data_IF_953181519354
#
_entry.id   IF_953181519354
#
_cell.length_a   1.000
_cell.length_b   1.000
_cell.length_c   1.000
_cell.angle_alpha   90.00
_cell.angle_beta   90.00
_cell.angle_gamma   90.00
#
_symmetry.space_group_name_H-M   'P 1'
#
loop_
_entity.id
_entity.type
_entity.pdbx_description
1 polymer ?
#
# COMPACT_ATOMS: atom_id res chain seq x y z
N UNK A 1 3.77 -4.51 14.92
CA UNK A 1 2.55 -4.60 15.20
C UNK A 1 1.44 -3.99 14.54
N UNK A 2 1.14 -4.70 13.70
CA UNK A 2 -0.07 -4.41 12.99
C UNK A 2 -1.55 -4.07 13.92
N UNK A 3 -2.05 -2.60 14.17
CA UNK A 3 -3.26 -2.51 14.42
C UNK A 3 -4.51 -3.54 14.20
N UNK A 4 -5.63 -3.40 15.78
CA UNK A 4 -6.09 -4.75 15.46
C UNK A 4 -7.52 -4.61 14.44
N UNK A 5 -7.80 -5.28 13.86
CA UNK A 5 -9.25 -4.94 13.03
C UNK A 5 -9.68 -6.48 12.93
N UNK A 6 -11.51 -6.20 12.75
CA UNK A 6 -12.07 -7.03 13.13
C UNK A 6 -13.02 -6.94 11.83
N UNK A 7 -13.70 -8.37 11.23
CA UNK A 7 -13.97 -8.78 9.89
C UNK A 7 -14.84 -7.44 9.71
N UNK A 8 -15.63 -6.85 10.42
CA UNK A 8 -16.66 -5.55 10.38
C UNK A 8 -16.24 -4.52 9.67
N UNK A 9 -14.86 -4.24 10.56
CA UNK A 9 -14.21 -3.09 9.83
C UNK A 9 -13.51 -3.44 8.87
N UNK A 10 -12.84 -4.71 8.52
CA UNK A 10 -12.02 -4.99 7.37
C UNK A 10 -12.82 -4.98 6.01
N UNK A 11 -14.25 -5.33 6.05
CA UNK A 11 -15.12 -5.33 5.03
C UNK A 11 -15.69 -4.16 4.70
N UNK A 12 -15.81 -2.97 6.04
CA UNK A 12 -16.47 -1.69 5.84
C UNK A 12 -15.29 -0.98 5.11
N UNK A 13 -14.05 -1.08 5.37
CA UNK A 13 -12.87 -0.08 4.10
C UNK A 13 -12.14 -0.98 2.89
N UNK A 14 -12.70 -2.31 3.00
CA UNK A 14 -12.83 -3.07 1.43
C UNK A 14 -13.94 -2.46 0.51
N UNK A 15 -14.81 -2.02 1.25
CA UNK A 15 -16.00 -1.23 0.07
C UNK A 15 -16.49 0.24 -0.05
N UNK A 16 -15.14 0.84 0.80
CA UNK A 16 -15.20 1.97 0.26
C UNK A 16 -14.60 2.56 -1.18
N UNK A 17 -14.94 3.60 -1.69
CA UNK A 17 -14.25 4.08 -2.82
C UNK A 17 -13.09 4.02 -2.87
N UNK A 18 -12.13 3.96 -4.02
CA UNK A 18 -11.02 4.10 -4.19
C UNK A 18 -9.93 5.54 -3.63
N UNK A 19 -10.93 6.83 -3.97
CA UNK A 19 -10.41 7.87 -3.27
C UNK A 19 -10.57 7.77 -1.56
N UNK A 20 -11.47 7.07 -0.90
CA UNK A 20 -11.79 7.19 0.17
C UNK A 20 -10.56 6.06 1.29
N UNK A 21 -10.27 5.08 0.44
CA UNK A 21 -9.15 4.06 0.80
C UNK A 21 -8.14 4.66 0.91
N UNK A 22 -8.17 5.32 -0.03
CA UNK A 22 -6.41 6.03 0.12
C UNK A 22 -6.39 7.05 1.25
N UNK A 23 -7.60 8.12 1.37
CA UNK A 23 -7.29 8.22 2.32
C UNK A 23 -7.15 7.55 3.75
N UNK A 24 -7.70 6.55 4.00
CA UNK A 24 -7.66 5.86 4.56
C UNK A 24 -6.27 5.21 5.25
N UNK A 25 -5.19 4.62 4.06
CA UNK A 25 -4.43 4.26 3.97
C UNK A 25 -3.13 5.62 4.58
N UNK A 26 -3.51 6.42 4.22
CA UNK A 26 -2.38 7.68 4.74
C UNK A 26 -2.64 7.95 6.33
N UNK A 27 -4.01 7.97 6.90
CA UNK A 27 -4.01 8.06 8.02
C UNK A 27 -3.33 6.88 8.49
N UNK A 28 -3.78 5.60 8.56
CA UNK A 28 -3.49 4.64 9.36
C UNK A 28 -2.00 4.28 8.66
N UNK A 29 -1.05 4.56 8.27
CA UNK A 29 -0.04 4.24 7.74
C UNK A 29 1.12 5.56 8.50
N UNK A 30 0.77 6.64 8.87
CA UNK A 30 1.05 7.67 9.30
C UNK A 30 0.80 7.67 10.77
N UNK A 31 -0.18 6.96 11.42
CA UNK A 31 -0.70 6.77 12.65
C UNK A 31 0.09 5.66 13.58
N UNK A 32 0.22 4.35 12.61
CA UNK A 32 0.94 3.07 13.34
C UNK A 32 2.52 3.30 12.41
N UNK A 33 3.02 3.98 11.46
CA UNK A 33 4.39 3.80 11.00
C UNK A 33 4.61 2.95 10.46
N UNK A 34 3.96 2.09 9.84
CA UNK A 34 4.38 0.85 9.35
C UNK A 34 3.34 0.71 7.70
N UNK A 35 3.31 -0.02 6.83
CA UNK A 35 2.77 -0.36 5.72
C UNK A 35 3.36 -1.88 5.14
N UNK A 36 2.52 -2.37 4.47
CA UNK A 36 2.45 -3.95 4.15
C UNK A 36 2.63 -4.05 2.29
N UNK A 37 3.25 -4.84 2.27
CA UNK A 37 3.40 -5.29 0.64
C UNK A 37 3.48 -6.56 0.75
N UNK A 38 3.16 -7.36 -0.63
CA UNK A 38 3.13 -8.64 -0.84
C UNK A 38 4.74 -8.97 -1.24
N UNK A 39 5.11 -10.28 -0.78
CA UNK A 39 6.72 -10.77 -1.19
C UNK A 39 6.39 -12.09 -1.48
N UNK A 40 6.94 -12.76 -2.87
CA UNK A 40 6.77 -13.91 -3.12
C UNK A 40 8.41 -15.03 -3.14
N UNK A 41 8.01 -15.96 -3.22
CA UNK A 41 9.31 -16.89 -3.54
C UNK A 41 10.80 -15.89 -4.54
N UNK A 42 10.24 -14.92 -5.07
CA UNK A 42 11.26 -14.38 -6.29
C UNK A 42 11.35 -13.26 -5.90
N UNK A 43 11.05 -12.24 -5.29
CA UNK A 43 11.48 -11.22 -4.65
C UNK A 43 9.65 -10.23 -4.13
N UNK A 44 9.48 -9.14 -4.15
CA UNK A 44 8.48 -8.44 -4.28
C UNK A 44 7.52 -8.29 -5.28
N UNK A 45 5.87 -8.41 -5.04
CA UNK A 45 4.89 -8.51 -5.51
C UNK A 45 5.40 -7.09 -6.79
N UNK A 46 4.97 -7.09 -8.19
CA UNK A 46 5.09 -6.15 -9.00
C UNK A 46 4.05 -6.56 -10.04
N UNK A 47 3.30 -5.75 -10.34
CA UNK A 47 2.35 -5.44 -11.90
C UNK A 47 2.38 -4.66 -12.27
N UNK A 48 1.81 -4.60 -13.48
CA UNK A 48 1.16 -3.69 -14.38
C UNK A 48 -0.01 -2.68 -14.30
N UNK A 49 -0.03 -1.60 -14.26
CA UNK A 49 -1.54 -0.98 -14.41
C UNK A 49 -1.90 -1.26 -16.28
N UNK A 50 -2.56 -0.69 -16.30
CA UNK A 50 -3.32 -0.51 -17.38
C UNK A 50 -2.64 0.74 -18.87
N UNK A 51 -1.78 1.58 -18.30
CA UNK A 51 -0.75 2.19 -18.91
C UNK A 51 0.70 1.38 -19.43
N UNK A 52 0.51 0.02 -18.90
CA UNK A 52 2.07 -0.79 -18.53
C UNK A 52 2.94 0.09 -17.77
N UNK A 53 2.60 0.75 -16.31
CA UNK A 53 3.40 1.03 -15.44
C UNK A 53 3.89 -0.31 -14.59
N UNK A 54 4.90 -0.27 -14.13
CA UNK A 54 4.92 -1.66 -13.20
C UNK A 54 4.99 -0.74 -11.55
N UNK A 55 4.28 -1.58 -10.83
CA UNK A 55 3.79 -0.77 -9.47
C UNK A 55 3.77 -2.02 -8.32
N UNK A 56 4.09 -1.23 -7.14
CA UNK A 56 4.50 -1.53 -6.10
C UNK A 56 3.26 -1.63 -5.37
N UNK A 57 2.18 -2.81 -4.62
CA UNK A 57 1.09 -3.06 -4.12
C UNK A 57 1.70 -2.30 -2.61
N UNK A 58 0.84 -1.57 -2.34
CA UNK A 58 1.00 -1.24 -0.63
C UNK A 58 -0.13 -1.15 0.23
N UNK A 59 -0.52 -1.62 1.53
CA UNK A 59 -2.03 -1.53 2.47
C UNK A 59 -1.32 -1.05 3.23
N UNK A 60 -2.60 -0.60 4.63
CA UNK A 60 -2.40 -0.16 5.84
C UNK A 60 -2.43 -1.38 6.84
N UNK A 61 -2.53 -2.50 6.32
CA UNK A 61 -2.83 -3.78 6.83
C UNK A 61 -2.49 -5.01 6.27
N UNK A 62 -1.66 -5.98 7.28
CA UNK A 62 -1.63 -7.38 6.19
C UNK A 62 -2.85 -7.96 5.87
N UNK A 63 -3.82 -8.04 6.66
CA UNK A 63 -5.23 -8.29 5.95
C UNK A 63 -5.60 -8.64 4.93
N UNK A 64 -5.51 -7.28 4.19
CA UNK A 64 -5.91 -6.43 3.14
C UNK A 64 -5.00 -7.05 1.90
N UNK A 65 -3.41 -7.23 2.19
CA UNK A 65 -2.75 -7.82 1.52
C UNK A 65 -2.81 -9.26 1.40
N UNK A 66 -3.33 -10.23 2.22
CA UNK A 66 -3.71 -11.30 2.44
C UNK A 66 -4.64 -11.83 1.28
N UNK A 67 -5.70 -10.91 1.29
CA UNK A 67 -6.99 -10.90 0.27
C UNK A 67 -6.51 -10.70 -0.96
N UNK A 68 -5.60 -10.33 -1.12
CA UNK A 68 -4.94 -10.50 -2.94
C UNK A 68 -4.28 -11.16 -2.83
N UNK A 69 -3.49 -12.52 -2.29
CA UNK A 69 -2.66 -13.50 -2.04
C UNK A 69 -3.41 -14.33 -2.69
N UNK A 70 -4.16 -14.39 -4.31
CA UNK A 70 -4.90 -15.35 -4.31
C UNK A 70 -4.18 -15.42 -6.17
N UNK A 71 -4.84 -16.67 -6.79
CA UNK A 71 -3.86 -17.04 -8.24
C UNK A 71 -2.55 -17.17 -8.55
N UNK A 72 -2.22 -15.90 -9.40
CA UNK A 72 -0.96 -15.71 -9.47
C UNK A 72 -0.06 -15.76 -8.49
N UNK A 73 -0.86 -14.68 -7.28
CA UNK A 73 0.31 -14.40 -6.03
C UNK A 73 -0.40 -15.58 -4.74
N UNK A 74 -0.81 -16.86 -5.02
CA UNK A 74 -1.07 -17.38 -3.91
C UNK A 74 -0.06 -17.92 -3.30
N UNK A 75 1.23 -17.86 -3.64
CA UNK A 75 2.69 -17.99 -2.92
C UNK A 75 3.12 -16.83 -1.95
N UNK A 76 2.44 -15.95 -2.17
CA UNK A 76 3.19 -14.34 -1.41
C UNK A 76 2.77 -14.58 0.39
N UNK A 77 3.23 -13.83 0.41
CA UNK A 77 3.14 -13.15 2.24
C UNK A 77 3.25 -11.95 2.16
N UNK A 78 1.77 -11.55 3.14
CA UNK A 78 2.34 -9.79 3.44
C UNK A 78 3.78 -9.56 4.01
N UNK A 79 4.48 -8.57 3.57
CA UNK A 79 5.83 -7.53 4.22
C UNK A 79 5.55 -6.49 4.46
N UNK A 80 6.18 -6.63 5.67
CA UNK A 80 6.35 -5.40 6.71
C UNK A 80 7.50 -4.25 6.12
N UNK A 81 6.71 -2.92 6.04
CA UNK A 81 7.65 -2.22 5.59
C UNK A 81 7.98 -0.96 6.72
N UNK A 82 8.89 -0.36 7.03
CA UNK A 82 8.79 0.47 8.32
C UNK A 82 8.61 1.84 7.57
N UNK A 83 7.93 2.61 8.08
CA UNK A 83 7.68 3.73 7.37
C UNK A 83 8.91 5.04 7.39
N UNK A 84 9.74 5.02 8.08
CA UNK A 84 10.87 5.51 7.97
C UNK A 84 11.39 4.93 6.90
N UNK A 85 12.16 3.79 6.54
CA UNK A 85 12.40 3.10 5.77
C UNK A 85 11.92 3.60 4.59
N UNK A 86 10.33 3.30 4.36
CA UNK A 86 10.13 3.42 3.01
C UNK A 86 10.03 5.21 2.42
N UNK A 87 10.01 5.96 3.33
CA UNK A 87 10.20 7.48 2.92
C UNK A 87 11.99 7.70 2.89
N UNK A 88 12.58 7.14 2.86
CA UNK A 88 14.17 7.75 3.14
C UNK A 88 14.66 6.75 1.80
N UNK A 89 14.19 5.34 1.54
CA UNK A 89 14.65 4.50 0.59
C UNK A 89 14.10 4.26 -0.31
N UNK A 90 12.96 3.23 -0.23
CA UNK A 90 12.03 3.13 -0.99
C UNK A 90 11.32 4.13 -2.02
N UNK A 91 11.02 5.18 -1.65
CA UNK A 91 10.24 6.38 -2.81
C UNK A 91 11.55 7.11 -3.55
N UNK A 92 12.94 7.13 -2.82
CA UNK A 92 13.82 7.75 -3.78
C UNK A 92 14.20 6.29 -5.09
N UNK A 93 14.21 5.02 -4.45
CA UNK A 93 14.47 4.01 -5.25
C UNK A 93 13.21 3.71 -6.61
N UNK A 94 12.50 3.65 -5.61
CA UNK A 94 10.84 3.70 -6.76
C UNK A 94 11.26 4.49 -8.06
N UNK A 95 11.19 5.94 -7.69
CA UNK A 95 11.47 6.98 -8.41
C UNK A 95 12.53 6.95 -9.93
N UNK A 96 13.73 6.35 -8.96
CA UNK A 96 14.82 5.89 -9.70
C UNK A 96 14.97 5.02 -10.85
N UNK A 97 13.79 3.64 -10.64
CA UNK A 97 13.48 2.63 -11.22
C UNK A 97 12.17 2.86 -12.10
N UNK A 98 11.58 4.12 -12.03
CA UNK A 98 10.48 4.28 -12.81
C UNK A 98 9.36 3.68 -12.68
N UNK A 99 9.72 3.28 -11.48
CA UNK A 99 8.29 2.35 -10.82
C UNK A 99 6.87 3.13 -10.14
N UNK A 100 5.80 3.03 -10.09
CA UNK A 100 4.58 3.57 -9.20
C UNK A 100 3.99 3.07 -8.21
N UNK A 101 3.39 3.78 -7.05
CA UNK A 101 2.92 2.94 -6.07
C UNK A 101 1.11 2.39 -6.12
N UNK A 102 1.17 1.17 -6.33
CA UNK A 102 -0.42 1.42 -6.28
C UNK A 102 -0.79 0.83 -4.85
N UNK A 103 -1.68 2.23 -4.66
CA UNK A 103 -2.19 2.23 -3.43
C UNK A 103 -3.67 1.25 -2.63
N UNK A 104 -3.28 0.68 -2.00
CA UNK A 104 -4.65 -0.08 -1.38
C UNK A 104 -5.51 -0.84 -2.39
N UNK A 105 -4.85 -1.62 -3.63
CA UNK A 105 -5.61 -2.46 -4.64
C UNK A 105 -6.86 -3.50 -3.52
N UNK A 106 -8.23 -3.77 -4.02
CA UNK A 106 -8.59 -5.07 -3.39
C UNK A 106 -9.05 -5.62 -4.83
N UNK A 107 -9.75 -6.89 -4.21
CA UNK A 107 -10.18 -7.98 -5.15
C UNK A 107 -11.14 -7.60 -6.20
N UNK A 108 -11.82 -6.49 -5.70
CA UNK A 108 -13.20 -5.68 -6.48
C UNK A 108 -12.72 -5.01 -6.97
N UNK A 109 -11.96 -3.97 -6.63
CA UNK A 109 -11.48 -2.50 -7.29
C UNK A 109 -10.08 -2.31 -7.82
N UNK A 110 -9.55 -1.38 -8.25
CA UNK A 110 -8.43 -1.03 -8.99
C UNK A 110 -8.14 0.12 -7.66
N UNK A 111 -6.62 -0.22 -7.66
CA UNK A 111 -5.76 0.82 -6.47
C UNK A 111 -6.14 2.40 -7.47
N UNK A 112 -5.38 3.04 -6.40
CA UNK A 112 -4.96 4.73 -6.69
C UNK A 112 -3.55 4.39 -6.95
N UNK A 113 -3.25 4.20 -8.77
CA UNK A 113 -1.54 4.75 -9.12
C UNK A 113 -1.01 5.90 -9.09
N UNK A 114 -0.25 6.32 -7.79
CA UNK A 114 0.67 7.56 -7.63
C UNK A 114 1.96 7.31 -7.75
N UNK A 115 3.16 8.37 -8.25
CA UNK A 115 4.61 8.53 -8.27
C UNK A 115 5.15 8.67 -6.92
N UNK A 116 5.82 7.94 -6.33
CA UNK A 116 6.27 7.63 -5.36
C UNK A 116 6.58 9.30 -4.64
N UNK A 117 6.85 10.52 -5.19
CA UNK A 117 7.04 11.30 -4.73
C UNK A 117 5.66 12.26 -4.03
N UNK A 118 4.52 11.93 -5.22
CA UNK A 118 3.12 12.42 -4.66
C UNK A 118 2.80 11.70 -3.17
N UNK A 119 2.99 10.28 -3.15
CA UNK A 119 2.86 9.59 -1.90
C UNK A 119 3.56 10.03 -0.64
N UNK A 120 4.67 10.70 -0.86
CA UNK A 120 5.50 10.54 0.50
C UNK A 120 5.02 12.58 0.95
N UNK A 121 4.53 13.61 -0.55
CA UNK A 121 4.33 14.77 0.02
C UNK A 121 2.69 14.43 0.31
N UNK A 122 1.42 13.66 0.07
CA UNK A 122 0.47 12.98 0.83
C UNK A 122 0.82 12.31 2.44
N UNK A 123 2.02 11.98 2.72
CA UNK A 123 2.25 11.73 4.29
C UNK A 123 2.63 12.41 4.78
N UNK A 124 3.60 13.04 4.20
CA UNK A 124 4.06 14.67 4.87
C UNK A 124 3.04 15.41 5.03
N UNK A 125 2.00 15.53 4.43
CA UNK A 125 0.81 16.91 5.20
C UNK A 125 -0.35 15.70 5.90
N UNK A 126 -0.35 15.05 5.72
CA UNK A 126 -1.11 14.34 7.02
C UNK A 126 -0.21 14.38 7.97
N UNK A 127 1.35 14.24 8.31
CA UNK A 127 1.90 14.14 9.76
C UNK A 127 1.59 15.27 10.11
N UNK A 128 1.68 16.79 9.13
CA UNK A 128 1.73 18.17 9.62
C UNK A 128 0.18 18.05 10.29
N UNK A 129 -0.77 17.23 10.34
CA UNK A 129 -2.17 18.08 10.69
C UNK A 129 -2.29 17.42 12.41
N UNK A 130 -1.31 16.84 12.61
CA UNK A 130 -0.95 16.36 14.19
C UNK A 130 0.35 17.25 15.08
N UNK A 131 0.43 18.04 14.66
CA UNK A 131 1.72 19.00 15.31
C UNK A 131 1.04 19.93 16.00
#
# INVERSE_FOLDING_TARGET
MPYEMNKSQFDQVLSLPAAKRYEHFISKVTDWEELWTLKGPDGLVLFGDDSGKECIPIWPHPDYASALAKNTWSDCLPEKLEFESFMEKWIPGMSQDGRFVAVFPTPNEKAIVVDPWRLKDDFLSESERYK
#
